data_IF_512999697797
#
_entry.id   IF_512999697797
#
_cell.length_a   1.000
_cell.length_b   1.000
_cell.length_c   1.000
_cell.angle_alpha   90.00
_cell.angle_beta   90.00
_cell.angle_gamma   90.00
#
_symmetry.space_group_name_H-M   'P 1'
#
loop_
_entity.id
_entity.type
_entity.pdbx_description
1 polymer ?
#
# COMPACT_ATOMS: atom_id res chain seq x y z
N UNK A 1 -7.57 23.89 1.30
CA UNK A 1 -7.76 23.25 3.05
C UNK A 1 -6.75 24.34 3.45
N UNK A 2 -7.77 25.51 4.40
CA UNK A 2 -6.20 26.34 5.19
C UNK A 2 -5.69 25.69 6.68
N UNK A 3 -4.44 26.26 6.57
CA UNK A 3 -3.50 25.79 7.69
C UNK A 3 -4.83 25.78 9.40
N UNK A 4 -5.54 26.10 9.36
CA UNK A 4 -6.59 26.12 10.04
C UNK A 4 -7.40 24.85 10.20
N UNK A 5 -7.47 24.55 9.15
CA UNK A 5 -8.31 23.00 8.81
C UNK A 5 -7.41 22.09 8.73
N UNK A 6 -5.97 21.98 8.59
CA UNK A 6 -4.79 21.24 8.78
C UNK A 6 -4.46 21.34 10.26
N UNK A 7 -4.04 22.41 11.19
CA UNK A 7 -3.85 22.43 12.46
C UNK A 7 -5.44 21.86 13.44
N UNK A 8 -6.82 21.86 12.78
CA UNK A 8 -8.01 21.38 13.27
C UNK A 8 -8.12 19.71 13.32
N UNK A 9 -7.44 19.42 12.35
CA UNK A 9 -7.35 17.67 11.81
C UNK A 9 -6.26 17.10 12.72
N UNK A 10 -5.21 17.86 12.71
CA UNK A 10 -4.12 17.20 13.81
C UNK A 10 -4.44 17.06 15.29
N UNK A 11 -5.23 18.41 15.55
CA UNK A 11 -5.62 18.28 16.95
C UNK A 11 -6.63 17.38 17.35
N UNK A 12 -7.32 17.14 16.54
CA UNK A 12 -8.92 16.27 16.60
C UNK A 12 -8.34 14.63 16.34
N UNK A 13 -7.40 14.15 15.97
CA UNK A 13 -6.45 13.19 15.90
C UNK A 13 -5.68 12.85 17.64
N UNK A 14 -5.60 14.37 18.07
CA UNK A 14 -4.88 14.42 19.59
C UNK A 14 -6.04 14.20 20.52
N UNK A 15 -5.93 13.52 21.27
CA UNK A 15 -6.81 12.99 22.43
C UNK A 15 -7.12 14.57 23.82
N UNK A 16 -8.24 14.41 23.91
CA UNK A 16 -8.33 14.80 25.84
C UNK A 16 -9.10 14.02 26.18
N UNK A 17 -8.63 14.21 27.49
CA UNK A 17 -8.79 13.70 28.97
C UNK A 17 -9.90 13.11 29.01
N UNK A 18 -10.15 11.16 29.78
CA UNK A 18 -10.90 10.52 30.09
C UNK A 18 -12.35 10.87 31.18
N UNK A 19 -13.20 11.21 31.55
CA UNK A 19 -14.54 9.91 32.26
C UNK A 19 -15.85 9.97 31.75
N UNK A 20 -15.83 9.95 30.70
CA UNK A 20 -17.84 9.40 30.41
C UNK A 20 -17.91 8.21 30.19
N UNK A 21 -19.35 7.25 30.12
CA UNK A 21 -19.02 6.05 29.34
C UNK A 21 -18.18 5.77 27.90
N UNK A 22 -17.78 4.82 27.47
CA UNK A 22 -16.63 4.88 26.67
C UNK A 22 -17.85 4.67 25.44
N UNK A 23 -18.27 4.05 25.38
CA UNK A 23 -19.45 4.23 24.31
C UNK A 23 -20.10 5.29 23.75
N UNK A 24 -20.78 6.07 24.64
CA UNK A 24 -21.16 7.74 24.15
C UNK A 24 -19.70 7.82 23.32
N UNK A 25 -18.61 8.00 24.38
CA UNK A 25 -16.84 8.72 23.36
C UNK A 25 -17.15 7.68 21.86
N UNK A 26 -17.28 6.56 21.68
CA UNK A 26 -17.11 6.15 20.44
C UNK A 26 -18.25 6.38 19.40
N UNK A 27 -19.37 6.88 19.81
CA UNK A 27 -20.42 7.06 19.55
C UNK A 27 -20.41 8.66 18.77
N UNK A 28 -19.87 9.82 19.93
CA UNK A 28 -19.33 10.90 19.33
C UNK A 28 -18.57 10.99 18.51
N UNK A 29 -17.64 10.10 18.57
CA UNK A 29 -16.03 10.11 17.53
C UNK A 29 -16.39 9.72 16.57
N UNK A 30 -17.62 8.59 16.46
CA UNK A 30 -18.03 7.92 14.91
C UNK A 30 -18.23 9.04 14.50
N UNK A 31 -19.91 9.72 15.13
CA UNK A 31 -20.39 10.97 14.27
C UNK A 31 -19.94 12.16 14.08
N UNK A 32 -19.06 12.16 14.72
CA UNK A 32 -17.54 13.24 14.35
C UNK A 32 -17.27 12.94 13.32
N UNK A 33 -15.94 12.03 13.00
CA UNK A 33 -15.74 11.42 12.25
C UNK A 33 -16.54 11.17 10.81
N UNK A 34 -17.76 10.53 10.99
CA UNK A 34 -18.43 10.88 9.92
C UNK A 34 -18.60 12.10 9.30
N UNK A 35 -19.09 13.49 9.90
CA UNK A 35 -19.01 14.48 9.89
C UNK A 35 -18.37 15.11 9.25
N UNK A 36 -17.24 14.94 9.52
CA UNK A 36 -15.73 15.52 9.12
C UNK A 36 -15.44 15.03 8.21
N UNK A 37 -15.66 13.39 7.76
CA UNK A 37 -15.32 12.55 6.50
C UNK A 37 -16.37 13.19 5.84
N UNK A 38 -17.71 13.21 6.08
CA UNK A 38 -18.87 14.07 4.96
C UNK A 38 -18.00 15.29 4.43
N UNK A 39 -17.93 15.93 5.22
CA UNK A 39 -17.66 17.42 4.76
C UNK A 39 -16.21 17.18 4.64
N UNK A 40 -15.27 16.33 4.15
CA UNK A 40 -14.00 16.51 3.87
C UNK A 40 -14.37 16.03 2.01
N UNK A 41 -15.16 14.75 1.82
CA UNK A 41 -15.86 14.58 0.67
C UNK A 41 -16.46 15.59 -0.07
N UNK A 42 -17.73 16.23 0.65
CA UNK A 42 -18.50 17.25 0.07
C UNK A 42 -17.53 18.41 -0.37
N UNK A 43 -16.04 18.61 0.40
CA UNK A 43 -15.53 19.63 -0.04
C UNK A 43 -14.81 19.27 -1.14
N UNK A 44 -14.37 17.85 -1.18
CA UNK A 44 -13.27 17.18 -2.30
C UNK A 44 -14.05 17.19 -3.50
N UNK A 45 -15.30 16.55 -3.19
CA UNK A 45 -16.52 16.77 -4.57
C UNK A 45 -17.03 18.14 -5.46
N UNK A 46 -16.96 18.60 -4.28
CA UNK A 46 -17.05 20.33 -4.98
C UNK A 46 -15.94 21.17 -5.34
N UNK A 47 -14.58 20.77 -4.87
CA UNK A 47 -13.57 21.29 -5.36
C UNK A 47 -13.07 20.33 -6.06
N UNK A 48 -13.58 19.07 -6.68
CA UNK A 48 -12.62 18.14 -7.30
C UNK A 48 -11.96 18.53 -8.57
N UNK A 49 -12.22 18.85 -9.14
CA UNK A 49 -12.17 19.88 -10.73
C UNK A 49 -10.82 20.73 -10.48
N UNK A 50 -10.94 21.51 -9.43
CA UNK A 50 -9.52 22.03 -8.78
C UNK A 50 -8.84 21.79 -8.64
N UNK A 51 -8.77 20.48 -7.71
CA UNK A 51 -7.58 19.90 -7.19
C UNK A 51 -7.12 18.78 -8.43
N UNK A 52 -8.17 18.51 -9.88
CA UNK A 52 -7.49 17.50 -10.34
C UNK A 52 -6.98 18.66 -11.59
N UNK A 53 -7.71 19.71 -11.62
CA UNK A 53 -6.88 20.93 -12.84
C UNK A 53 -5.39 20.91 -12.18
N UNK A 54 -5.26 20.80 -11.04
CA UNK A 54 -3.80 21.76 -10.43
C UNK A 54 -2.72 20.21 -10.58
N UNK A 55 -3.31 18.79 -10.36
CA UNK A 55 -2.61 17.77 -10.38
C UNK A 55 -2.08 17.27 -11.71
N UNK A 56 -2.85 17.76 -12.88
CA UNK A 56 -3.11 17.30 -14.59
C UNK A 56 -2.05 18.39 -15.05
N UNK A 57 -2.04 19.97 -14.91
CA UNK A 57 -0.69 20.64 -14.79
C UNK A 57 -0.73 20.51 -16.39
N UNK A 58 -1.98 20.28 -17.41
CA UNK A 58 -2.09 20.37 -18.66
C UNK A 58 -3.14 21.06 -18.86
N UNK A 59 -2.79 22.52 -19.59
CA UNK A 59 -3.72 23.46 -20.00
C UNK A 59 -4.87 22.47 -21.09
N UNK A 60 -5.98 23.20 -20.16
CA UNK A 60 -7.77 23.75 -20.95
C UNK A 60 -7.64 22.57 -21.79
N UNK A 61 -7.69 21.43 -22.20
CA UNK A 61 -8.48 20.90 -22.95
C UNK A 61 -8.64 19.09 -23.19
N UNK A 62 -7.71 18.67 -21.73
CA UNK A 62 -7.91 16.99 -21.84
C UNK A 62 -8.79 17.10 -20.60
N UNK A 63 -9.67 16.06 -20.62
CA UNK A 63 -10.83 15.91 -19.29
C UNK A 63 -10.10 15.32 -18.53
N UNK A 64 -9.98 16.19 -17.49
CA UNK A 64 -9.23 15.89 -16.15
C UNK A 64 -9.07 14.34 -15.61
N UNK A 65 -7.55 13.97 -16.08
CA UNK A 65 -8.10 12.14 -15.64
C UNK A 65 -7.86 12.30 -14.03
N UNK A 66 -8.84 11.85 -13.16
CA UNK A 66 -8.95 11.22 -12.00
C UNK A 66 -7.94 10.72 -11.21
N UNK A 67 -7.00 11.70 -10.28
CA UNK A 67 -5.74 10.62 -9.72
C UNK A 67 -5.94 9.31 -9.84
N UNK A 68 -6.82 8.89 -9.26
CA UNK A 68 -7.34 7.22 -9.00
C UNK A 68 -7.36 6.56 -10.02
N UNK A 69 -7.29 7.32 -11.43
CA UNK A 69 -7.62 6.48 -12.70
C UNK A 69 -6.90 5.33 -13.16
N UNK A 70 -5.36 5.85 -12.15
CA UNK A 70 -4.29 4.80 -12.74
C UNK A 70 -4.35 4.04 -12.24
N UNK A 71 -5.08 3.88 -11.04
CA UNK A 71 -4.84 3.06 -9.41
C UNK A 71 -5.00 1.91 -9.82
N UNK A 72 -3.84 1.06 -9.43
CA UNK A 72 -3.88 -0.54 -9.17
C UNK A 72 -3.57 -0.78 -8.34
N UNK A 73 -3.61 -2.07 -7.85
CA UNK A 73 -3.88 -2.77 -6.66
C UNK A 73 -2.31 -3.74 -7.25
N UNK A 74 -0.98 -3.06 -5.93
CA UNK A 74 0.30 -3.33 -5.56
C UNK A 74 0.80 -4.51 -4.69
N UNK A 75 1.66 -5.64 -5.26
CA UNK A 75 1.95 -6.16 -4.38
C UNK A 75 3.60 -6.57 -3.98
N UNK A 76 4.68 -5.88 -3.08
CA UNK A 76 6.11 -6.04 -3.49
C UNK A 76 6.37 -7.23 -3.26
N UNK A 77 7.63 -8.05 -3.76
CA UNK A 77 7.80 -9.52 -3.21
C UNK A 77 9.45 -8.92 -3.79
N UNK A 78 10.31 -9.49 -3.04
CA UNK A 78 11.79 -9.25 -3.14
C UNK A 78 11.58 -10.50 -4.64
N UNK A 79 12.97 -10.22 -5.16
CA UNK A 79 13.51 -10.51 -6.04
C UNK A 79 13.94 -12.18 -5.73
N UNK A 80 14.29 -12.57 -4.53
CA UNK A 80 14.69 -13.80 -4.14
C UNK A 80 13.67 -14.37 -4.63
N UNK A 81 12.31 -14.04 -4.64
CA UNK A 81 11.21 -15.22 -4.08
C UNK A 81 10.47 -15.43 -5.87
N UNK A 82 10.75 -14.11 -6.52
CA UNK A 82 10.16 -14.31 -7.99
C UNK A 82 10.24 -15.60 -8.65
N UNK A 83 11.40 -15.96 -8.97
CA UNK A 83 12.16 -17.34 -9.69
C UNK A 83 10.51 -18.76 -8.68
N UNK A 84 10.42 -18.36 -7.30
CA UNK A 84 9.47 -19.72 -7.21
C UNK A 84 8.29 -19.20 -7.20
N UNK A 85 7.77 -18.23 -6.98
CA UNK A 85 6.37 -17.54 -7.64
C UNK A 85 6.43 -18.05 -8.63
N UNK A 86 6.98 -17.72 -9.75
CA UNK A 86 6.84 -18.48 -11.33
C UNK A 86 6.93 -19.54 -11.52
N UNK A 87 7.62 -20.22 -10.23
CA UNK A 87 7.67 -21.85 -10.37
C UNK A 87 6.12 -22.66 -10.35
N UNK A 88 5.72 -22.01 -9.30
CA UNK A 88 4.69 -22.46 -8.74
C UNK A 88 3.35 -22.16 -9.69
N UNK A 89 3.63 -21.06 -10.23
CA UNK A 89 2.20 -20.87 -11.20
C UNK A 89 2.40 -21.69 -11.94
N UNK A 90 3.65 -22.39 -12.74
CA UNK A 90 4.07 -23.18 -13.99
C UNK A 90 3.58 -24.58 -13.91
N UNK A 91 3.64 -25.06 -12.41
CA UNK A 91 2.89 -25.81 -11.82
C UNK A 91 0.91 -25.89 -11.43
N UNK A 92 0.48 -24.96 -11.94
CA UNK A 92 -0.61 -24.53 -11.92
C UNK A 92 -1.68 -24.24 -10.81
N UNK A 93 -0.22 -24.06 -9.46
CA UNK A 93 -0.64 -22.93 -8.32
C UNK A 93 -1.64 -21.78 -8.71
N UNK A 94 -2.79 -22.34 -8.22
CA UNK A 94 -3.50 -20.25 -8.08
C UNK A 94 -2.87 -19.99 -6.90
N UNK A 95 -2.61 -20.33 -5.76
CA UNK A 95 -1.92 -19.92 -4.54
C UNK A 95 -0.37 -19.64 -4.65
N UNK A 96 -0.24 -19.40 -5.67
CA UNK A 96 1.39 -18.98 -6.03
C UNK A 96 2.21 -17.78 -4.83
N UNK A 97 1.40 -16.50 -4.58
CA UNK A 97 1.73 -15.65 -3.90
C UNK A 97 1.31 -16.15 -2.32
N UNK A 98 1.95 -15.82 -1.29
CA UNK A 98 1.77 -16.67 0.18
C UNK A 98 2.04 -15.24 0.99
N UNK A 99 0.89 -15.09 2.00
CA UNK A 99 1.30 -14.54 3.16
C UNK A 99 1.68 -15.16 4.15
N UNK A 100 1.92 -14.62 5.45
CA UNK A 100 2.48 -15.06 6.59
C UNK A 100 1.81 -16.14 6.91
N UNK A 101 0.29 -16.37 6.93
CA UNK A 101 -0.54 -17.46 7.39
C UNK A 101 -0.22 -18.57 6.49
N UNK A 102 -0.31 -18.42 5.28
CA UNK A 102 0.33 -19.76 4.67
C UNK A 102 1.98 -20.28 4.41
N UNK A 103 2.60 -19.37 4.74
CA UNK A 103 3.77 -19.62 5.25
C UNK A 103 3.78 -20.81 6.62
N UNK A 104 3.23 -19.92 7.31
CA UNK A 104 2.77 -20.78 8.78
C UNK A 104 2.60 -22.16 8.86
N UNK A 105 1.17 -22.22 7.57
CA UNK A 105 1.30 -23.26 7.52
C UNK A 105 1.87 -24.56 6.96
N UNK A 106 2.73 -23.94 6.06
CA UNK A 106 3.60 -24.98 5.19
C UNK A 106 4.41 -25.00 6.22
N UNK A 107 4.95 -24.00 7.36
CA UNK A 107 6.13 -24.87 7.74
C UNK A 107 5.96 -25.62 8.97
N UNK A 108 4.96 -25.55 9.22
CA UNK A 108 4.26 -26.19 10.73
C UNK A 108 4.96 -27.74 10.77
N UNK A 109 4.86 -27.77 12.06
CA UNK A 109 6.22 -29.41 12.16
C UNK A 109 7.58 -29.00 11.56
N UNK A 110 8.06 -27.91 11.16
CA UNK A 110 9.35 -28.31 10.71
C UNK A 110 10.44 -27.56 11.33
N UNK A 111 12.02 -27.52 11.48
CA UNK A 111 12.44 -27.01 12.13
C UNK A 111 12.67 -25.15 12.03
N UNK A 112 12.19 -25.38 10.66
CA UNK A 112 12.06 -23.92 10.53
C UNK A 112 10.62 -22.79 10.46
N UNK A 113 9.95 -23.38 11.09
CA UNK A 113 8.37 -23.14 11.46
C UNK A 113 8.39 -21.38 11.66
N UNK A 114 7.25 -20.76 11.23
CA UNK A 114 7.57 -19.52 10.95
C UNK A 114 5.94 -19.20 12.09
N UNK A 115 5.97 -18.81 13.09
CA UNK A 115 4.81 -18.71 13.71
C UNK A 115 4.24 -16.52 13.09
N UNK A 116 3.22 -16.81 12.68
CA UNK A 116 2.59 -15.60 13.07
C UNK A 116 2.53 -14.79 13.93
N UNK A 117 3.18 -13.60 14.24
CA UNK A 117 3.66 -12.95 15.31
C UNK A 117 2.69 -12.82 15.82
N UNK A 118 2.74 -12.57 16.85
CA UNK A 118 1.20 -11.64 18.14
C UNK A 118 0.37 -10.58 17.68
N UNK A 119 1.50 -9.60 17.35
CA UNK A 119 1.19 -8.14 16.95
C UNK A 119 0.84 -8.17 15.40
N UNK A 120 0.82 -9.21 14.58
CA UNK A 120 0.02 -9.10 13.42
C UNK A 120 -1.72 -9.86 13.88
N UNK A 121 -1.23 -10.81 14.48
CA UNK A 121 -2.96 -11.36 14.55
C UNK A 121 -3.60 -10.37 15.43
N UNK A 122 -3.30 -9.33 16.43
CA UNK A 122 -4.32 -8.63 16.75
C UNK A 122 -4.30 -7.34 15.91
N UNK A 123 -3.27 -6.71 15.00
CA UNK A 123 -3.97 -6.02 14.01
C UNK A 123 -4.94 -7.08 13.07
N UNK A 124 -4.85 -7.64 12.69
CA UNK A 124 -5.42 -9.01 11.78
C UNK A 124 -7.06 -9.28 12.66
N UNK A 125 -7.27 -9.37 13.51
CA UNK A 125 -8.61 -9.46 14.16
C UNK A 125 -9.14 -7.95 14.15
N UNK A 126 -8.76 -6.97 13.77
CA UNK A 126 -9.41 -5.61 13.98
C UNK A 126 -9.52 -5.26 12.42
N UNK A 127 -9.13 -6.05 11.68
CA UNK A 127 -9.74 -5.62 10.16
C UNK A 127 -10.93 -5.33 9.78
N UNK A 128 -11.60 -4.64 9.40
CA UNK A 128 -12.90 -4.25 8.53
C UNK A 128 -13.17 -5.01 7.40
N UNK A 129 -12.97 -7.19 6.99
CA UNK A 129 -12.70 -7.89 6.33
C UNK A 129 -14.40 -8.20 5.61
N UNK A 130 -14.35 -8.30 4.60
CA UNK A 130 -15.73 -8.70 3.71
C UNK A 130 -16.60 -9.93 4.34
N UNK A 131 -17.35 -9.76 4.13
CA UNK A 131 -18.64 -10.44 4.86
C UNK A 131 -17.83 -11.87 5.17
N UNK A 132 -17.87 -12.64 3.47
CA UNK A 132 -17.26 -13.97 4.04
C UNK A 132 -15.51 -13.98 3.88
N UNK A 133 -15.45 -13.14 4.15
CA UNK A 133 -13.85 -12.63 4.42
C UNK A 133 -12.63 -13.58 5.74
N UNK A 134 -12.05 -14.41 5.50
CA UNK A 134 -10.81 -14.78 6.54
C UNK A 134 -9.50 -14.03 6.73
N UNK A 135 -9.21 -14.06 8.04
CA UNK A 135 -7.83 -13.36 7.99
C UNK A 135 -6.49 -13.87 7.70
N UNK A 136 -6.95 -15.69 7.48
CA UNK A 136 -5.74 -16.02 6.76
C UNK A 136 -5.66 -16.37 5.38
N UNK A 137 -6.89 -16.22 5.05
CA UNK A 137 -7.10 -15.66 2.76
C UNK A 137 -6.80 -14.24 2.92
N UNK A 138 -6.33 -13.66 3.59
CA UNK A 138 -6.51 -12.02 3.17
C UNK A 138 -4.86 -11.63 2.65
N UNK A 139 -4.60 -11.01 1.34
CA UNK A 139 -3.57 -10.41 1.55
C UNK A 139 -3.12 -8.98 1.15
N UNK A 140 -2.21 -8.51 1.78
CA UNK A 140 -2.11 -6.87 1.80
C UNK A 140 -1.16 -6.85 0.78
N UNK A 141 -1.73 -5.38 0.43
CA UNK A 141 -0.98 -5.21 -0.73
C UNK A 141 -1.38 -3.43 -1.01
N UNK A 142 -1.06 -3.23 -1.85
CA UNK A 142 -0.90 -0.83 -1.79
C UNK A 142 -1.60 -0.72 -2.88
N UNK A 143 -2.45 0.37 -3.30
CA UNK A 143 -2.35 1.32 -3.98
C UNK A 143 -1.57 2.41 -4.60
N UNK A 144 -1.39 2.11 -5.47
CA UNK A 144 -0.04 2.39 -6.89
C UNK A 144 -1.06 3.35 -7.77
N UNK A 145 -0.47 4.39 -8.14
CA UNK A 145 -0.87 4.77 -9.31
C UNK A 145 -0.35 4.76 -10.70
N UNK A 146 1.39 4.77 -10.50
CA UNK A 146 2.51 4.53 -11.17
C UNK A 146 3.98 4.81 -10.27
N UNK A 147 3.48 4.02 -9.60
CA UNK A 147 4.77 3.47 -8.93
C UNK A 147 5.54 2.30 -9.16
N UNK A 148 6.45 1.81 -8.41
CA UNK A 148 7.40 0.73 -7.80
C UNK A 148 6.86 -0.27 -6.64
N UNK A 149 5.19 0.62 -6.41
CA UNK A 149 4.26 0.07 -5.17
C UNK A 149 5.72 0.25 -3.82
N UNK A 150 5.33 -0.69 -2.79
CA UNK A 150 5.83 -0.67 -1.22
C UNK A 150 7.14 -1.20 -1.25
N UNK A 151 8.12 -0.70 -1.69
CA UNK A 151 9.78 -1.28 -1.60
C UNK A 151 10.24 -1.83 -0.38
N UNK A 152 9.67 -1.29 1.01
CA UNK A 152 10.04 -1.76 2.08
C UNK A 152 10.01 -3.58 2.06
N UNK A 153 8.73 -4.16 1.16
CA UNK A 153 8.63 -5.30 1.33
C UNK A 153 8.96 -6.38 0.27
N UNK A 154 9.48 -5.42 -0.93
CA UNK A 154 10.45 -5.86 -1.71
C UNK A 154 10.95 -5.41 -3.21
N UNK A 155 11.85 -5.66 -4.25
CA UNK A 155 12.06 -4.71 -4.74
C UNK A 155 11.27 -4.36 -6.44
N UNK A 156 10.58 -5.95 -6.22
CA UNK A 156 9.71 -6.56 -7.73
C UNK A 156 7.98 -5.80 -6.89
N UNK A 157 7.84 -4.84 -7.73
CA UNK A 157 6.40 -5.10 -7.45
C UNK A 157 5.49 -5.51 -9.05
N UNK A 158 4.55 -6.01 -8.27
CA UNK A 158 3.74 -7.11 -8.87
C UNK A 158 2.55 -6.42 -8.97
N UNK A 159 1.83 -5.80 -10.35
CA UNK A 159 0.76 -5.31 -10.54
C UNK A 159 -0.42 -6.03 -11.29
N UNK A 160 -1.51 -6.38 -10.39
CA UNK A 160 -2.95 -7.43 -10.48
C UNK A 160 -3.78 -6.52 -11.67
N UNK A 161 -4.26 -7.26 -12.57
CA UNK A 161 -5.33 -6.76 -13.78
C UNK A 161 -6.21 -6.40 -12.67
N UNK A 162 -7.08 -5.68 -13.16
CA UNK A 162 -7.74 -4.48 -12.77
C UNK A 162 -9.27 -5.41 -12.30
N UNK A 163 -9.39 -6.70 -12.64
CA UNK A 163 -10.29 -7.41 -11.92
C UNK A 163 -10.56 -7.72 -10.92
N UNK A 164 -9.26 -7.77 -10.07
CA UNK A 164 -9.08 -7.85 -8.74
C UNK A 164 -9.59 -7.16 -7.85
N UNK A 165 -9.87 -6.05 -8.33
CA UNK A 165 -10.06 -4.58 -7.39
C UNK A 165 -11.62 -4.76 -6.59
N UNK A 166 -12.85 -5.34 -7.12
CA UNK A 166 -14.17 -5.43 -7.33
C UNK A 166 -14.20 -5.74 -6.00
N UNK A 167 -13.62 -7.04 -4.95
CA UNK A 167 -13.61 -7.22 -3.81
C UNK A 167 -13.05 -6.64 -2.78
N UNK A 168 -12.18 -5.89 -3.10
CA UNK A 168 -11.18 -5.58 -2.23
C UNK A 168 -11.84 -4.43 -1.21
N UNK A 169 -11.18 -4.05 -0.15
CA UNK A 169 -10.91 -2.83 0.88
C UNK A 169 -9.84 -2.59 0.80
N UNK A 170 -10.10 -1.07 0.86
CA UNK A 170 -8.62 -0.54 0.75
C UNK A 170 -8.93 0.40 2.05
N UNK A 171 -7.96 0.45 2.71
CA UNK A 171 -7.45 1.32 3.90
C UNK A 171 -6.87 2.66 3.88
N UNK A 172 -7.07 3.65 3.97
CA UNK A 172 -6.60 4.98 4.06
C UNK A 172 -4.79 5.00 4.58
N UNK A 173 -5.07 3.81 5.40
CA UNK A 173 -3.20 3.79 6.32
C UNK A 173 -2.85 2.46 6.35
N UNK A 174 -1.44 2.12 6.71
CA UNK A 174 -1.21 0.75 6.80
C UNK A 174 -1.88 0.67 8.08
N UNK A 175 -2.55 -1.17 8.07
CA UNK A 175 -2.77 -1.90 9.06
C UNK A 175 -1.91 -1.63 10.57
N UNK A 176 -0.79 -1.90 10.28
CA UNK A 176 0.22 -1.62 11.58
C UNK A 176 0.12 -0.54 12.06
N UNK A 177 -0.63 0.75 12.10
CA UNK A 177 -0.58 1.72 12.55
C UNK A 177 -1.60 1.23 13.96
N UNK A 178 -2.68 0.87 13.94
CA UNK A 178 -3.86 0.03 14.50
C UNK A 178 -2.72 -0.14 16.19
N UNK A 179 -1.69 -0.74 16.10
CA UNK A 179 -0.71 -1.19 17.23
C UNK A 179 0.64 0.03 16.98
N UNK A 180 0.71 0.92 16.65
CA UNK A 180 1.91 2.17 16.59
C UNK A 180 1.46 3.14 17.52
N UNK A 181 1.58 3.85 17.90
CA UNK A 181 1.74 5.52 18.57
C UNK A 181 1.21 6.23 17.29
N UNK A 182 0.47 7.18 17.49
CA UNK A 182 -0.95 7.26 19.07
C UNK A 182 -2.10 6.65 19.28
N UNK A 183 -2.06 5.38 18.25
CA UNK A 183 -3.31 4.80 18.11
C UNK A 183 -3.15 3.86 19.50
N UNK A 184 -2.21 3.07 19.87
CA UNK A 184 -1.50 2.18 20.76
C UNK A 184 -2.38 2.93 22.00
N UNK A 185 -1.87 3.87 22.33
CA UNK A 185 -1.75 5.18 23.91
C UNK A 185 -3.50 5.10 23.69
N UNK A 186 -4.39 5.44 22.49
CA UNK A 186 -5.47 5.72 22.84
C UNK A 186 -6.29 4.26 22.83
N UNK A 187 -5.86 3.16 22.40
CA UNK A 187 -6.67 2.14 23.11
C UNK A 187 -6.16 1.78 24.01
N UNK A 188 -5.16 1.89 25.06
CA UNK A 188 -4.35 1.36 26.06
C UNK A 188 -5.33 1.97 27.20
N UNK A 189 -6.20 3.07 27.20
CA UNK A 189 -7.23 3.47 27.78
C UNK A 189 -8.41 3.37 27.89
N UNK A 190 -8.95 2.11 27.29
CA UNK A 190 -9.91 1.57 26.43
C UNK A 190 -10.53 -0.10 27.19
N UNK A 191 -11.33 0.14 28.30
CA UNK A 191 -11.87 -1.32 28.64
C UNK A 191 -11.60 -2.56 27.86
N UNK A 192 -12.39 -2.26 26.50
CA UNK A 192 -12.39 -3.25 25.42
C UNK A 192 -11.51 -2.60 24.05
N UNK A 193 -10.07 -3.24 24.29
CA UNK A 193 -8.97 -2.53 23.34
C UNK A 193 -9.43 -3.14 21.62
N UNK A 194 -10.25 -4.07 21.58
CA UNK A 194 -10.28 -4.56 20.41
C UNK A 194 -11.91 -4.50 19.92
N UNK A 195 -12.65 -3.97 20.65
CA UNK A 195 -13.64 -3.30 19.83
C UNK A 195 -13.10 -2.05 19.52
N UNK A 196 -12.37 -0.94 20.32
CA UNK A 196 -11.62 0.35 19.42
C UNK A 196 -10.83 -0.29 18.28
N UNK A 197 -10.25 -1.07 18.33
CA UNK A 197 -9.17 -1.08 17.39
C UNK A 197 -9.81 -1.43 15.91
N UNK A 198 -11.42 -2.41 15.83
CA UNK A 198 -11.88 -2.39 15.11
C UNK A 198 -12.90 -1.25 14.50
N UNK A 199 -12.99 -0.71 15.32
CA UNK A 199 -13.93 0.22 15.26
C UNK A 199 -13.39 1.84 14.69
N UNK A 200 -11.77 2.36 14.75
CA UNK A 200 -10.84 2.45 14.22
C UNK A 200 -10.33 2.10 12.59
N UNK A 201 -10.13 0.82 12.72
CA UNK A 201 -9.84 0.37 11.82
C UNK A 201 -11.06 0.61 10.34
N UNK A 202 -12.16 0.52 10.92
CA UNK A 202 -13.67 0.27 9.84
C UNK A 202 -13.24 2.17 9.91
N UNK A 203 -12.69 3.05 10.57
CA UNK A 203 -12.99 4.51 10.22
C UNK A 203 -12.08 4.51 9.14
N UNK A 204 -11.08 4.15 9.00
CA UNK A 204 -9.98 3.82 7.79
C UNK A 204 -10.41 3.28 6.23
N UNK A 205 -11.20 2.37 6.79
CA UNK A 205 -11.81 1.72 5.58
C UNK A 205 -12.61 2.09 4.42
N UNK A 206 -12.76 1.79 3.23
CA UNK A 206 -13.55 1.80 2.38
C UNK A 206 -13.63 0.89 1.15
N UNK A 207 -13.70 1.25 0.30
CA UNK A 207 -13.97 -0.16 -0.79
C UNK A 207 -13.21 0.92 -1.99
N UNK A 208 -12.94 0.04 -3.27
CA UNK A 208 -11.86 0.54 -4.65
C UNK A 208 -12.76 1.42 -5.00
N UNK A 209 -14.14 1.17 -5.30
CA UNK A 209 -14.84 1.32 -6.55
C UNK A 209 -15.92 2.85 -5.87
N UNK A 210 -16.15 2.70 -4.57
CA UNK A 210 -16.56 4.00 -4.06
C UNK A 210 -16.11 5.13 -3.12
N UNK A 211 -14.93 4.31 -2.25
CA UNK A 211 -14.00 5.72 -1.76
C UNK A 211 -12.72 6.00 -2.04
N UNK A 212 -12.13 4.91 -2.91
CA UNK A 212 -10.84 5.00 -3.55
C UNK A 212 -10.20 6.08 -3.92
N UNK A 213 -11.24 6.87 -4.46
CA UNK A 213 -10.83 8.35 -5.37
C UNK A 213 -10.80 9.34 -4.13
N UNK A 214 -11.55 9.52 -3.09
CA UNK A 214 -11.52 10.06 -2.10
C UNK A 214 -10.43 10.49 -1.42
N UNK A 215 -10.27 8.89 -0.85
CA UNK A 215 -8.54 8.38 0.05
C UNK A 215 -7.43 8.81 -1.03
N UNK A 216 -7.53 9.03 -2.21
CA UNK A 216 -6.38 8.92 -2.80
C UNK A 216 -5.84 10.94 -3.00
N UNK A 217 -7.62 11.15 -3.02
CA UNK A 217 -7.44 13.00 -3.16
C UNK A 217 -6.95 13.33 -1.96
N UNK A 218 -7.45 12.99 -0.94
CA UNK A 218 -7.80 13.21 0.77
C UNK A 218 -5.92 13.25 1.32
N UNK A 219 -5.16 11.59 0.53
CA UNK A 219 -3.56 11.33 0.78
C UNK A 219 -2.74 12.06 0.38
N UNK A 220 -3.14 12.55 -1.13
CA UNK A 220 -2.18 13.47 -2.11
C UNK A 220 -2.53 14.65 -1.60
N UNK A 221 -3.51 15.48 -1.30
CA UNK A 221 -3.54 16.66 -0.42
C UNK A 221 -3.50 17.00 0.87
N UNK A 222 -3.01 15.76 1.82
CA UNK A 222 -2.35 16.04 3.10
C UNK A 222 -0.59 15.94 2.95
N UNK A 223 -0.37 15.44 2.20
CA UNK A 223 0.96 15.20 2.06
C UNK A 223 2.05 16.07 0.81
N UNK A 224 1.45 16.73 0.09
CA UNK A 224 1.87 17.24 -0.82
C UNK A 224 1.95 19.27 -0.71
N UNK A 225 2.87 19.56 -0.93
CA UNK A 225 2.94 20.74 -0.43
C UNK A 225 1.62 21.95 -1.21
N UNK A 226 0.95 22.80 -0.40
CA UNK A 226 -0.24 23.43 -0.80
C UNK A 226 0.07 24.56 -1.40
N UNK A 227 1.46 25.06 -1.46
CA UNK A 227 1.42 25.90 -2.56
C UNK A 227 2.46 25.52 -4.43
N UNK A 228 2.04 24.12 -4.50
CA UNK A 228 3.00 23.69 -5.71
C UNK A 228 2.09 23.75 -6.65
N UNK A 229 2.10 24.57 -7.32
CA UNK A 229 1.22 24.91 -9.26
C UNK A 229 0.50 23.60 -9.66
N UNK A 230 1.37 22.65 -9.74
CA UNK A 230 1.47 21.62 -10.27
C UNK A 230 2.03 20.25 -9.74
N UNK A 231 1.07 19.24 -9.62
CA UNK A 231 1.52 17.70 -9.09
C UNK A 231 1.76 17.01 -10.61
N UNK A 232 2.82 15.80 -10.16
CA UNK A 232 2.94 15.19 -11.40
C UNK A 232 1.91 13.85 -10.84
N UNK A 233 2.09 12.85 -11.75
CA UNK A 233 1.63 11.55 -11.62
C UNK A 233 2.52 11.08 -10.42
N UNK A 234 4.29 10.96 -10.41
CA UNK A 234 5.03 10.93 -9.62
C UNK A 234 4.67 10.81 -8.31
N UNK A 235 4.21 12.65 -7.94
CA UNK A 235 3.90 13.22 -6.66
C UNK A 235 2.88 12.53 -6.06
N UNK A 236 1.81 12.54 -6.79
CA UNK A 236 1.07 11.74 -5.87
C UNK A 236 0.99 9.99 -5.96
N UNK A 237 1.46 9.16 -6.87
CA UNK A 237 2.28 7.70 -6.83
C UNK A 237 3.08 8.00 -5.47
N UNK A 238 3.99 8.75 -4.99
CA UNK A 238 4.81 9.07 -3.85
C UNK A 238 3.56 9.30 -2.61
N UNK A 239 3.02 10.04 -2.64
CA UNK A 239 2.17 10.53 -1.54
C UNK A 239 0.77 9.31 -1.41
N UNK A 240 0.83 8.17 -2.41
CA UNK A 240 -0.40 7.32 -2.27
C UNK A 240 0.52 6.37 -1.63
N UNK A 241 1.42 5.83 -1.98
CA UNK A 241 2.21 4.57 -1.78
C UNK A 241 3.84 5.57 -1.20
N UNK A 242 3.59 5.67 -0.17
CA UNK A 242 5.53 5.15 0.77
C UNK A 242 5.66 4.08 1.69
N UNK A 243 6.25 3.54 1.82
CA UNK A 243 7.21 2.44 2.85
C UNK A 243 6.11 2.69 4.07
N UNK A 244 5.92 4.24 4.50
CA UNK A 244 5.98 3.96 5.90
C UNK A 244 4.10 4.43 5.87
N UNK A 245 3.71 4.93 5.16
CA UNK A 245 2.37 5.89 5.06
C UNK A 245 1.26 5.32 3.46
N UNK A 246 0.99 4.63 3.31
CA UNK A 246 0.80 4.24 1.63
C UNK A 246 -1.05 3.85 2.28
N UNK A 247 -1.44 3.74 1.30
CA UNK A 247 -3.04 3.52 0.86
C UNK A 247 -2.72 1.71 0.97
N UNK A 248 -3.52 0.64 1.88
CA UNK A 248 -3.45 -0.34 2.16
C UNK A 248 -4.28 -0.80 1.36
N UNK A 249 -4.06 -2.13 0.83
CA UNK A 249 -5.42 -3.10 0.09
C UNK A 249 -5.37 -4.48 0.67
N UNK A 250 -6.78 -5.04 1.15
CA UNK A 250 -7.01 -6.01 1.70
C UNK A 250 -7.65 -6.98 0.33
N UNK A 251 -6.91 -7.59 -0.05
CA UNK A 251 -7.51 -8.97 -1.09
C UNK A 251 -7.40 -10.12 -0.42
N UNK A 252 -9.10 -10.48 -0.70
CA UNK A 252 -9.37 -11.81 -0.65
C UNK A 252 -8.83 -12.96 -1.78
N UNK A 253 -8.39 -14.34 -1.06
CA UNK A 253 -7.81 -14.63 -1.99
C UNK A 253 -6.21 -14.53 -2.56
N UNK A 254 -5.47 -15.63 -2.45
CA UNK A 254 -4.58 -15.38 -3.69
C UNK A 254 -4.05 -15.15 -4.82
N UNK A 255 -3.20 -14.93 -5.28
CA UNK A 255 -3.05 -15.03 -6.98
C UNK A 255 -1.81 -15.78 -7.40
N UNK A 256 -1.67 -15.67 -8.32
CA UNK A 256 -0.37 -16.14 -9.44
C UNK A 256 0.06 -15.47 -10.72
N UNK A 257 1.16 -15.45 -11.06
CA UNK A 257 1.96 -14.24 -12.32
C UNK A 257 1.14 -14.71 -13.38
N UNK A 258 -0.37 -15.26 -13.87
CA UNK A 258 -1.43 -15.28 -14.75
C UNK A 258 -2.37 -14.08 -14.79
N UNK A 259 -2.09 -13.75 -12.89
CA UNK A 259 -3.23 -12.74 -12.48
C UNK A 259 -2.81 -11.41 -12.61
N UNK A 260 -1.14 -11.22 -13.40
CA UNK A 260 -0.71 -9.53 -13.30
C UNK A 260 -0.59 -9.05 -14.79
N UNK A 261 -1.20 -8.06 -14.54
CA UNK A 261 -1.08 -6.81 -15.46
C UNK A 261 0.52 -6.80 -15.80
N UNK A 262 1.57 -6.67 -15.10
CA UNK A 262 2.88 -6.39 -15.34
C UNK A 262 3.72 -6.24 -14.02
N UNK A 263 4.83 -6.45 -14.18
CA UNK A 263 6.11 -6.22 -12.77
C UNK A 263 6.77 -4.93 -13.42
N UNK A 264 6.68 -3.91 -12.17
CA UNK A 264 8.03 -3.26 -12.19
C UNK A 264 9.02 -2.84 -11.15
N UNK A 265 9.75 -2.52 -11.70
CA UNK A 265 11.27 -2.40 -11.46
C UNK A 265 11.65 -1.18 -10.72
N UNK A 266 12.33 -0.76 -10.29
CA UNK A 266 12.63 1.10 -10.50
C UNK A 266 13.79 1.33 -10.45
N UNK A 267 13.56 2.41 -11.42
CA UNK A 267 14.76 3.40 -12.57
C UNK A 267 16.52 3.07 -11.51
N UNK A 268 15.95 2.81 -10.23
CA UNK A 268 17.61 3.40 -9.50
C UNK A 268 18.44 1.90 -9.28
N UNK A 269 17.34 1.04 -9.18
CA UNK A 269 17.83 -0.32 -8.93
C UNK A 269 18.87 -0.62 -10.41
N UNK A 270 17.79 -0.63 -11.43
CA UNK A 270 18.07 -1.22 -12.74
C UNK A 270 20.05 -0.15 -12.91
N UNK A 271 19.69 1.15 -12.63
CA UNK A 271 20.68 2.04 -12.67
C UNK A 271 22.07 1.48 -12.36
N UNK A 272 21.92 0.67 -10.85
CA UNK A 272 23.01 0.23 -9.93
C UNK A 272 23.01 -0.58 -10.03
N UNK A 273 22.28 -1.98 -10.93
CA UNK A 273 22.65 -2.97 -11.72
C UNK A 273 23.71 -2.62 -12.64
N UNK A 274 23.49 -1.42 -13.42
CA UNK A 274 24.09 -1.39 -14.87
C UNK A 274 25.64 -1.24 -14.60
N UNK A 275 25.41 -0.48 -13.38
CA UNK A 275 26.91 0.22 -12.66
C UNK A 275 27.79 -0.97 -12.06
N UNK A 276 26.99 -1.53 -11.69
CA UNK A 276 27.82 -2.66 -10.79
C UNK A 276 27.92 -3.75 -12.07
N UNK A 277 27.45 -4.22 -12.92
CA UNK A 277 28.01 -4.77 -14.36
C UNK A 277 29.10 -4.17 -15.18
N UNK A 278 28.67 -2.54 -14.94
CA UNK A 278 30.20 -2.15 -15.79
C UNK A 278 31.23 -2.18 -14.60
N UNK A 279 30.92 -2.10 -13.33
CA UNK A 279 32.70 -2.34 -12.60
C UNK A 279 33.03 -3.33 -12.57
N UNK A 280 32.25 -4.78 -12.42
CA UNK A 280 32.32 -6.09 -12.94
C UNK A 280 33.28 -6.47 -14.47
N UNK A 281 32.99 -5.47 -15.55
CA UNK A 281 33.50 -5.89 -16.35
C UNK A 281 34.96 -5.07 -16.81
N UNK A 282 35.16 -3.99 -16.02
CA UNK A 282 35.95 -3.33 -15.96
C UNK A 282 37.17 -3.31 -15.31
N UNK A 283 36.37 -4.23 -14.05
CA UNK A 283 37.49 -4.76 -13.06
C UNK A 283 38.39 -3.45 -11.87
N UNK A 284 37.30 -2.25 -12.32
CA UNK A 284 37.87 -1.35 -11.50
C UNK A 284 36.45 -0.54 -11.15
N UNK A 285 36.25 0.33 -9.65
CA UNK A 285 36.88 -0.45 -8.61
C UNK A 285 35.81 -1.78 -8.25
N UNK A 286 36.24 -2.58 -8.15
CA UNK A 286 35.75 -3.92 -7.99
C UNK A 286 34.06 -3.70 -7.27
N UNK A 287 33.07 -4.00 -7.33
CA UNK A 287 31.89 -4.13 -7.03
C UNK A 287 31.77 -5.03 -5.64
N UNK A 288 30.31 -3.89 -4.89
CA UNK A 288 30.59 -5.40 -3.23
C UNK A 288 30.06 -6.40 -4.05
N UNK A 289 30.13 -7.54 -3.30
CA UNK A 289 29.50 -8.86 -3.67
C UNK A 289 27.89 -8.62 -3.32
N UNK A 290 27.10 -7.69 -2.17
CA UNK A 290 26.20 -7.75 -1.80
C UNK A 290 25.47 -7.14 -3.04
N UNK A 291 26.17 -5.87 -3.64
CA UNK A 291 25.45 -5.11 -5.39
C UNK A 291 25.23 -6.31 -6.60
N UNK A 292 26.45 -7.39 -6.45
CA UNK A 292 26.41 -8.63 -7.33
C UNK A 292 25.23 -9.32 -7.25
N UNK A 293 25.27 -9.77 -5.96
CA UNK A 293 24.13 -10.53 -5.46
C UNK A 293 22.37 -9.89 -5.79
N UNK A 294 22.47 -8.90 -5.46
CA UNK A 294 21.00 -7.98 -5.69
C UNK A 294 20.90 -8.08 -7.69
N UNK A 295 21.42 -7.56 -8.34
CA UNK A 295 21.84 -7.50 -9.77
C UNK A 295 21.33 -8.76 -10.30
N UNK A 296 21.96 -10.22 -10.11
CA UNK A 296 21.72 -11.21 -10.57
C UNK A 296 20.54 -12.08 -10.17
N UNK A 297 19.72 -11.43 -8.73
CA UNK A 297 18.46 -11.80 -8.50
C UNK A 297 17.79 -11.35 -9.38
N UNK A 298 17.34 -9.52 -9.52
CA UNK A 298 16.69 -9.00 -10.24
C UNK A 298 16.79 -9.34 -10.96
N UNK A 299 17.73 -9.81 -12.25
CA UNK A 299 17.95 -10.16 -13.78
C UNK A 299 17.51 -11.80 -13.90
N UNK A 300 17.31 -12.73 -12.71
CA UNK A 300 16.67 -13.98 -12.48
C UNK A 300 15.34 -13.58 -12.36
N UNK A 301 14.89 -12.58 -11.70
CA UNK A 301 13.16 -12.56 -11.51
C UNK A 301 12.94 -11.79 -12.81
N UNK A 302 13.49 -10.93 -13.66
CA UNK A 302 12.58 -10.16 -14.95
C UNK A 302 12.85 -11.69 -15.84
N UNK A 303 13.55 -12.30 -15.63
CA UNK A 303 13.69 -13.45 -17.02
C UNK A 303 12.70 -14.63 -16.53
N UNK A 304 12.24 -14.68 -15.53
CA UNK A 304 11.59 -15.88 -14.78
C UNK A 304 9.83 -15.15 -15.20
N UNK A 305 9.87 -13.52 -15.21
CA UNK A 305 8.57 -13.23 -15.21
C UNK A 305 8.18 -13.12 -16.71
N UNK A 306 9.19 -13.01 -17.20
CA UNK A 306 8.94 -12.31 -19.21
C UNK A 306 8.84 -14.05 -19.73
N UNK A 307 9.26 -15.36 -18.82
CA UNK A 307 8.90 -16.54 -19.51
C UNK A 307 7.12 -17.10 -19.17
N UNK A 308 7.22 -15.94 -18.69
CA UNK A 308 5.49 -16.21 -18.41
C UNK A 308 4.61 -15.19 -18.73
N UNK A 309 5.59 -14.47 -20.27
CA UNK A 309 4.87 -13.20 -20.83
C UNK A 309 4.25 -12.34 -19.52
N UNK A 310 4.54 -11.89 -18.68
CA UNK A 310 4.89 -10.87 -18.00
C UNK A 310 5.47 -9.77 -18.25
N UNK A 311 4.73 -8.58 -18.45
CA UNK A 311 5.03 -7.36 -19.18
C UNK A 311 6.04 -6.67 -18.12
N UNK A 312 7.81 -7.40 -17.87
CA UNK A 312 8.22 -5.94 -17.14
C UNK A 312 8.80 -4.61 -17.44
N UNK A 313 8.44 -3.82 -16.57
CA UNK A 313 9.00 -1.91 -17.36
C UNK A 313 9.30 -1.37 -15.78
N UNK A 314 10.08 -0.63 -15.88
CA UNK A 314 11.25 0.19 -15.72
C UNK A 314 10.36 1.36 -14.90
N UNK A 315 10.31 1.87 -13.83
CA UNK A 315 9.52 2.75 -13.39
C UNK A 315 10.37 4.06 -13.17
N UNK A 316 10.01 5.11 -13.14
CA UNK A 316 11.30 6.75 -12.81
C UNK A 316 10.29 6.98 -11.28
N UNK A 317 9.26 6.22 -10.86
CA UNK A 317 8.37 7.27 -9.44
C UNK A 317 9.08 5.72 -8.90
N UNK A 318 9.03 5.77 -7.69
CA UNK A 318 9.11 4.57 -6.33
C UNK A 318 8.65 5.43 -5.15
N UNK A 319 8.28 5.01 -4.40
CA UNK A 319 8.39 5.08 -3.05
C UNK A 319 9.78 5.02 -2.11
N UNK A 320 9.72 5.46 -0.89
CA UNK A 320 11.10 5.57 -0.15
C UNK A 320 11.93 3.96 -0.92
N UNK A 321 12.87 4.13 -0.72
CA UNK A 321 13.87 2.89 -0.59
C UNK A 321 14.32 2.73 0.98
N UNK A 322 14.45 2.08 0.94
CA UNK A 322 15.32 1.46 2.74
C UNK A 322 16.84 1.63 2.35
N UNK A 323 16.64 3.17 3.11
CA UNK A 323 18.26 3.52 3.35
C UNK A 323 18.76 2.55 3.93
#
# INVERSE_FOLDING_TARGET
MTAKLKKRYRKEVAIAPVTASWSKRIDRLQARLARHHGAAIAYLVANCDAVYRTVDGRGSDSAAVHPAAGARITFNMSSVHIPGFCAATKAGKQNAYKNCYDIAAETAGSANHQQVAERRKLVDNALPLPRDGSVSTTYFGAVDVNGAGVRFYGDVCLVLKPGHAAACVVLKRNSYDLVRSPVKELVAQVADQQVARQTIARSWSGTWHGDLQHIVAGKALATLPLGARRWTAGHISHAVCSDEDYIEVLKQGSFNAGDLQEARLATNDIAEDALTASRVASRSPVPRLESMLWAWRRARAETALRALHVPVRIIGHHGRSKT
#
